data_IF_995787471323
#
_entry.id   IF_995787471323
#
_cell.length_a   1.000
_cell.length_b   1.000
_cell.length_c   1.000
_cell.angle_alpha   90.00
_cell.angle_beta   90.00
_cell.angle_gamma   90.00
#
_symmetry.space_group_name_H-M   'P 1'
#
loop_
_entity.id
_entity.type
_entity.pdbx_description
1 polymer ?
#
# COMPACT_ATOMS: atom_id res chain seq x y z
N UNK A 1 -21.38 20.26 3.66
CA UNK A 1 -21.74 20.25 1.84
C UNK A 1 -20.72 21.37 1.45
N UNK A 2 -20.14 22.73 1.61
CA UNK A 2 -19.50 23.80 1.00
C UNK A 2 -18.19 23.53 1.05
N UNK A 3 -17.04 22.56 1.83
CA UNK A 3 -16.08 22.37 1.72
C UNK A 3 -15.18 22.13 0.06
N UNK A 4 -16.23 20.35 -0.21
CA UNK A 4 -15.84 20.15 -1.52
C UNK A 4 -16.18 21.49 -2.97
N UNK A 5 -17.18 22.30 -2.51
CA UNK A 5 -17.83 23.53 -3.35
C UNK A 5 -16.80 24.48 -3.69
N UNK A 6 -15.60 24.91 -2.41
CA UNK A 6 -15.17 25.90 -2.47
C UNK A 6 -13.61 25.71 -2.86
N UNK A 7 -13.25 23.83 -2.46
CA UNK A 7 -12.16 23.65 -3.24
C UNK A 7 -12.22 23.70 -4.93
N UNK A 8 -13.62 23.13 -5.29
CA UNK A 8 -13.83 22.98 -7.15
C UNK A 8 -13.55 24.72 -7.39
N UNK A 9 -14.10 25.65 -6.75
CA UNK A 9 -14.12 27.24 -7.19
C UNK A 9 -12.81 27.42 -7.19
N UNK A 10 -12.01 27.58 -6.05
CA UNK A 10 -10.43 27.61 -6.08
C UNK A 10 -9.75 26.87 -6.67
N UNK A 11 -9.85 25.91 -7.18
CA UNK A 11 -8.84 25.03 -8.54
C UNK A 11 -9.51 25.00 -9.86
N UNK A 12 -11.05 25.69 -10.13
CA UNK A 12 -10.92 26.17 -11.46
C UNK A 12 -11.29 24.99 -12.66
N UNK A 13 -10.66 24.89 -13.33
CA UNK A 13 -10.51 23.90 -14.79
C UNK A 13 -8.87 22.87 -14.47
N UNK A 14 -8.28 23.24 -13.23
CA UNK A 14 -7.23 22.17 -12.68
C UNK A 14 -7.98 21.29 -11.60
N UNK A 15 -9.50 21.53 -11.89
CA UNK A 15 -9.91 20.53 -10.40
C UNK A 15 -10.36 19.19 -11.48
N UNK A 16 -9.75 17.70 -11.09
CA UNK A 16 -9.68 16.77 -11.88
C UNK A 16 -9.03 16.50 -12.97
N UNK A 17 -8.06 17.83 -13.52
CA UNK A 17 -6.65 17.45 -13.91
C UNK A 17 -5.58 16.62 -13.39
N UNK A 18 -5.03 15.72 -13.89
CA UNK A 18 -3.68 15.33 -13.13
C UNK A 18 -2.81 15.97 -13.30
N UNK A 19 -2.74 16.16 -11.81
CA UNK A 19 -1.75 17.70 -11.32
C UNK A 19 0.27 17.29 -11.17
N UNK A 20 0.32 17.31 -12.51
CA UNK A 20 1.79 16.31 -12.65
C UNK A 20 2.68 17.57 -11.47
N UNK A 21 3.47 16.69 -10.35
CA UNK A 21 3.57 16.91 -9.68
C UNK A 21 4.91 18.03 -9.05
N UNK A 22 5.71 18.08 -10.71
CA UNK A 22 6.85 18.81 -10.86
C UNK A 22 6.38 18.76 -12.59
N UNK A 23 7.06 19.72 -13.24
CA UNK A 23 6.93 20.04 -14.88
C UNK A 23 8.17 18.98 -15.53
N UNK A 24 9.39 19.21 -15.00
CA UNK A 24 10.72 18.73 -15.66
C UNK A 24 10.69 16.75 -15.03
N UNK A 25 10.01 16.35 -14.54
CA UNK A 25 9.80 14.53 -14.29
C UNK A 25 8.46 14.73 -14.74
N UNK A 26 8.41 13.53 -15.85
CA UNK A 26 6.83 13.07 -16.60
C UNK A 26 6.60 12.03 -15.35
N UNK A 27 6.69 12.38 -14.37
CA UNK A 27 5.55 11.31 -13.40
C UNK A 27 4.35 11.76 -13.45
N UNK A 28 3.07 11.18 -14.19
CA UNK A 28 1.57 11.48 -13.54
C UNK A 28 1.51 11.34 -12.35
N UNK A 29 0.37 12.30 -11.47
CA UNK A 29 0.05 11.61 -10.42
C UNK A 29 -0.89 10.29 -10.76
N UNK A 30 -1.24 10.02 -11.36
CA UNK A 30 -1.42 8.53 -11.61
C UNK A 30 -1.26 7.58 -11.92
N UNK A 31 0.21 7.72 -11.93
CA UNK A 31 1.33 6.65 -11.90
C UNK A 31 1.68 6.59 -10.59
N UNK A 32 2.14 7.23 -9.50
CA UNK A 32 2.04 7.71 -8.45
C UNK A 32 0.87 6.94 -7.34
N UNK A 33 -0.04 7.37 -7.76
CA UNK A 33 -1.42 6.76 -7.24
C UNK A 33 -1.29 5.06 -7.44
N UNK A 34 -1.04 4.80 -8.67
CA UNK A 34 -0.86 3.02 -8.79
C UNK A 34 -0.14 2.49 -8.25
N UNK A 35 1.27 2.70 -8.08
CA UNK A 35 2.45 2.93 -7.42
C UNK A 35 2.10 2.60 -6.05
N UNK A 36 1.84 3.80 -5.57
CA UNK A 36 1.45 3.47 -4.27
C UNK A 36 0.16 2.58 -3.88
N UNK A 37 -0.82 1.99 -4.69
CA UNK A 37 -2.19 1.04 -4.50
C UNK A 37 -1.27 -0.23 -4.54
N UNK A 38 -0.53 -0.59 -5.38
CA UNK A 38 0.35 -1.41 -5.70
C UNK A 38 1.02 -2.00 -4.58
N UNK A 39 1.93 -1.25 -3.88
CA UNK A 39 3.25 -1.39 -3.04
C UNK A 39 1.82 -1.33 -1.68
N UNK A 40 1.60 -0.95 -1.26
CA UNK A 40 0.35 -1.08 0.14
C UNK A 40 -0.24 -2.63 0.02
N UNK A 41 -0.93 -2.81 -1.14
CA UNK A 41 -1.41 -3.89 -1.58
C UNK A 41 -0.44 -5.00 -1.23
N UNK A 42 0.88 -5.19 -2.00
CA UNK A 42 1.99 -5.95 -1.56
C UNK A 42 2.57 -5.89 -0.20
N UNK A 43 2.82 -4.98 0.54
CA UNK A 43 2.66 -4.80 2.05
C UNK A 43 2.01 -5.41 2.50
N UNK A 44 0.79 -5.59 2.41
CA UNK A 44 -0.42 -6.68 3.18
C UNK A 44 -0.10 -8.22 2.69
N UNK A 45 0.24 -7.93 1.82
CA UNK A 45 0.62 -9.77 1.31
C UNK A 45 2.07 -9.96 1.85
N UNK A 46 2.85 -9.23 2.12
CA UNK A 46 4.18 -9.56 3.23
C UNK A 46 3.99 -9.78 4.36
N UNK A 47 3.03 -8.85 5.00
CA UNK A 47 2.43 -8.80 6.62
C UNK A 47 2.07 -10.31 6.36
N UNK A 48 1.07 -10.50 5.93
CA UNK A 48 0.33 -11.86 5.70
C UNK A 48 1.09 -13.34 5.31
N UNK A 49 2.13 -13.21 4.65
CA UNK A 49 2.98 -14.26 4.29
C UNK A 49 3.95 -14.34 5.28
N UNK A 50 4.45 -13.28 6.08
CA UNK A 50 5.61 -13.36 7.34
C UNK A 50 4.91 -13.68 8.32
N UNK A 51 4.12 -14.03 8.87
CA UNK A 51 2.85 -14.73 9.30
C UNK A 51 2.50 -16.15 9.12
N UNK A 52 1.96 -16.09 7.99
CA UNK A 52 1.91 -17.39 7.55
C UNK A 52 3.11 -18.37 7.77
N UNK A 53 4.64 -17.92 7.07
CA UNK A 53 5.90 -18.37 7.38
C UNK A 53 5.99 -18.52 8.55
N UNK A 54 6.01 -17.65 9.91
CA UNK A 54 5.87 -18.32 11.27
C UNK A 54 4.92 -19.02 12.25
N UNK A 55 3.83 -18.93 11.58
CA UNK A 55 3.17 -19.70 11.82
C UNK A 55 3.29 -21.33 11.67
N UNK A 56 3.66 -21.57 9.89
CA UNK A 56 4.42 -22.62 9.75
C UNK A 56 5.51 -23.50 10.12
N UNK A 57 6.49 -22.56 10.50
CA UNK A 57 7.33 -22.49 11.30
C UNK A 57 7.30 -23.12 12.33
N UNK A 58 6.33 -22.31 13.40
CA UNK A 58 6.13 -22.43 14.50
C UNK A 58 5.30 -23.88 14.56
N UNK A 59 4.37 -24.09 14.40
CA UNK A 59 3.48 -25.27 14.57
C UNK A 59 3.97 -26.72 13.60
N UNK A 60 4.67 -26.69 12.16
CA UNK A 60 5.30 -27.77 11.88
C UNK A 60 6.22 -28.23 12.31
N UNK A 61 7.11 -27.31 12.76
CA UNK A 61 8.80 -27.35 13.65
C UNK A 61 8.50 -28.72 14.32
N UNK A 62 7.56 -28.26 15.23
CA UNK A 62 7.46 -29.44 16.60
C UNK A 62 6.93 -30.36 16.23
N UNK A 63 5.40 -30.30 15.13
CA UNK A 63 4.87 -31.28 15.23
C UNK A 63 5.68 -32.33 14.14
N UNK A 64 6.73 -31.86 13.06
CA UNK A 64 7.95 -33.01 12.76
C UNK A 64 8.73 -33.05 13.48
N UNK A 65 9.05 -32.66 14.93
CA UNK A 65 10.38 -32.94 15.52
C UNK A 65 11.55 -32.16 15.21
N UNK A 66 11.33 -31.19 14.40
CA UNK A 66 12.78 -30.34 13.93
C UNK A 66 13.43 -29.36 15.06
N UNK A 67 12.44 -28.96 16.29
CA UNK A 67 13.06 -28.37 17.46
C UNK A 67 11.34 -28.78 18.58
N UNK A 68 11.97 -28.10 19.78
CA UNK A 68 10.59 -27.73 20.78
C UNK A 68 10.75 -26.87 21.02
N UNK A 69 9.25 -26.06 21.59
CA UNK A 69 8.62 -25.14 21.77
C UNK A 69 8.88 -25.61 23.13
N UNK A 70 10.08 -25.05 23.89
CA UNK A 70 10.27 -24.60 25.60
C UNK A 70 9.27 -23.29 25.84
N UNK A 71 8.32 -23.81 26.79
CA UNK A 71 7.76 -23.11 27.03
C UNK A 71 8.27 -21.74 28.21
#
# INVERSE_FOLDING_TARGET
MGEAKRRKTALGEKYGQEFRILPWIPITKTQADKFMKLTTRVSWFGIGLMVLIWLTIRFIGPVFGWWEVVG
#
